data_IF_650836804258
#
_entry.id   IF_650836804258
#
_cell.length_a   1.000
_cell.length_b   1.000
_cell.length_c   1.000
_cell.angle_alpha   90.00
_cell.angle_beta   90.00
_cell.angle_gamma   90.00
#
_symmetry.space_group_name_H-M   'P 1'
#
loop_
_entity.id
_entity.type
_entity.pdbx_description
1 polymer ?
#
# COMPACT_ATOMS: atom_id res chain seq x y z
N UNK A 1 -11.31 -10.55 -10.14
CA UNK A 1 -9.85 -10.04 -9.18
C UNK A 1 -8.69 -10.61 -9.30
N UNK A 2 -8.83 -12.61 -8.97
CA UNK A 2 -7.88 -13.12 -9.36
C UNK A 2 -7.31 -14.03 -10.29
N UNK A 3 -8.01 -13.02 -11.85
CA UNK A 3 -7.48 -13.67 -12.70
C UNK A 3 -7.26 -12.17 -13.71
N UNK A 4 -6.82 -11.46 -13.03
CA UNK A 4 -6.44 -9.89 -13.73
C UNK A 4 -5.09 -9.72 -12.91
N UNK A 5 -4.69 -10.48 -11.51
CA UNK A 5 -3.42 -9.89 -11.33
C UNK A 5 -2.58 -11.28 -11.80
N UNK A 6 -3.35 -12.62 -11.94
CA UNK A 6 -2.69 -13.34 -12.97
C UNK A 6 -2.02 -13.07 -14.58
N UNK A 7 -2.90 -12.68 -14.95
CA UNK A 7 -2.65 -12.25 -16.30
C UNK A 7 -2.19 -11.12 -16.65
N UNK A 8 -1.78 -9.97 -15.40
CA UNK A 8 -0.62 -9.21 -14.88
C UNK A 8 0.55 -9.76 -14.76
N UNK A 9 0.99 -10.20 -14.46
CA UNK A 9 2.41 -11.13 -14.31
C UNK A 9 2.41 -12.22 -15.34
N UNK A 10 1.93 -12.53 -16.41
CA UNK A 10 1.86 -13.24 -17.62
C UNK A 10 2.27 -12.65 -18.61
N UNK A 11 1.96 -10.83 -18.71
CA UNK A 11 2.26 -10.09 -19.89
C UNK A 11 3.25 -9.68 -20.16
N UNK A 12 4.59 -9.88 -20.92
CA UNK A 12 5.60 -9.52 -21.41
C UNK A 12 5.82 -7.93 -21.76
N UNK A 13 4.76 -7.34 -21.67
CA UNK A 13 4.68 -6.20 -21.76
C UNK A 13 5.03 -4.55 -20.26
N UNK A 14 6.61 -4.76 -20.14
CA UNK A 14 7.21 -4.11 -19.14
C UNK A 14 6.70 -2.82 -19.08
N UNK A 15 6.19 -2.09 -19.60
CA UNK A 15 5.31 -0.55 -19.63
C UNK A 15 4.74 -0.41 -18.62
N UNK A 16 3.64 -1.23 -17.89
CA UNK A 16 2.98 -1.09 -16.98
C UNK A 16 3.71 -1.19 -15.62
N UNK A 17 4.71 -2.49 -15.78
CA UNK A 17 5.17 -2.87 -14.59
C UNK A 17 6.45 -1.68 -14.07
N UNK A 18 6.86 -1.24 -14.99
CA UNK A 18 7.74 0.25 -14.64
C UNK A 18 6.86 1.36 -14.50
N UNK A 19 5.76 1.98 -15.27
CA UNK A 19 5.15 3.14 -14.48
C UNK A 19 4.28 2.75 -13.21
N UNK A 20 3.92 1.29 -12.87
CA UNK A 20 3.59 1.12 -11.35
C UNK A 20 5.27 1.36 -10.56
N UNK A 21 6.28 1.29 -10.87
CA UNK A 21 7.21 0.65 -9.69
C UNK A 21 7.95 2.61 -10.08
N UNK A 22 7.42 3.12 -11.09
CA UNK A 22 7.82 4.72 -10.63
C UNK A 22 6.92 5.27 -10.15
N UNK A 23 5.12 4.79 -10.16
CA UNK A 23 4.25 5.80 -9.40
C UNK A 23 4.34 5.28 -7.83
N UNK A 24 5.11 4.37 -7.54
CA UNK A 24 5.51 3.47 -6.28
C UNK A 24 6.27 4.38 -5.77
N UNK A 25 7.73 4.50 -6.39
CA UNK A 25 8.68 4.71 -6.09
C UNK A 25 8.57 6.51 -5.72
N UNK A 26 7.42 7.04 -6.56
CA UNK A 26 7.29 8.77 -6.29
C UNK A 26 6.41 8.69 -5.04
N UNK A 27 5.39 7.96 -4.99
CA UNK A 27 4.32 7.80 -3.72
C UNK A 27 5.48 7.23 -2.44
N UNK A 28 6.87 6.69 -2.08
CA UNK A 28 7.43 6.15 -1.36
C UNK A 28 8.67 7.35 -0.89
N UNK A 29 8.36 8.15 -1.70
CA UNK A 29 9.72 9.10 -1.60
C UNK A 29 8.89 10.70 -0.96
N UNK A 30 7.43 10.61 -1.40
CA UNK A 30 6.49 11.69 -0.71
C UNK A 30 6.31 11.03 0.67
N UNK A 31 6.02 9.95 0.91
CA UNK A 31 5.38 9.48 1.95
C UNK A 31 6.53 9.32 3.23
N UNK A 32 7.79 9.23 2.80
CA UNK A 32 9.32 9.28 3.74
C UNK A 32 9.16 10.30 4.03
N UNK A 33 8.67 11.53 2.85
CA UNK A 33 9.02 13.43 3.36
C UNK A 33 8.31 13.67 4.07
N UNK A 34 6.90 13.03 3.91
CA UNK A 34 5.47 13.58 5.05
C UNK A 34 5.66 12.77 6.85
N UNK A 35 6.05 11.89 5.84
CA UNK A 35 6.21 10.70 7.65
C UNK A 35 7.04 9.74 7.40
N UNK A 36 8.16 10.63 8.02
CA UNK A 36 9.73 10.35 8.31
C UNK A 36 9.76 9.28 9.02
N UNK A 37 9.01 9.14 9.93
CA UNK A 37 9.14 7.90 10.98
C UNK A 37 8.45 6.44 10.87
N UNK A 38 8.51 6.50 9.52
CA UNK A 38 7.01 5.71 8.46
C UNK A 38 8.42 4.17 8.80
N UNK A 39 8.48 3.20 9.03
CA UNK A 39 9.10 2.49 8.66
C UNK A 39 9.43 1.54 7.05
N UNK A 40 10.07 1.30 6.44
CA UNK A 40 9.94 0.15 5.26
C UNK A 40 8.80 -0.85 5.47
N UNK A 41 8.17 -1.16 6.22
CA UNK A 41 7.57 -2.09 6.20
C UNK A 41 5.82 -1.23 6.25
N UNK A 42 6.22 -0.52 6.76
CA UNK A 42 4.46 0.56 7.07
C UNK A 42 4.51 1.04 5.48
N UNK A 43 5.68 1.75 4.93
CA UNK A 43 5.55 2.58 3.85
C UNK A 43 5.16 1.39 2.57
N UNK A 44 5.36 0.44 2.47
CA UNK A 44 5.01 -1.10 1.75
C UNK A 44 3.44 -1.20 2.09
N UNK A 45 2.90 -1.17 2.77
CA UNK A 45 1.70 -1.24 3.25
C UNK A 45 0.97 -0.39 3.04
N UNK A 46 1.23 0.81 3.38
CA UNK A 46 0.36 1.98 2.22
C UNK A 46 0.15 1.70 1.28
N UNK A 47 1.40 1.63 0.92
CA UNK A 47 1.56 1.57 -1.37
C UNK A 47 0.40 0.35 -1.24
N UNK A 48 0.48 -0.82 -1.11
CA UNK A 48 -0.05 -1.99 -1.32
C UNK A 48 -1.82 -1.39 -0.90
N UNK A 49 -1.68 -0.72 0.39
CA UNK A 49 -3.71 -0.26 0.46
C UNK A 49 -4.05 0.89 -0.67
N UNK A 50 -2.89 1.68 -1.11
CA UNK A 50 -3.44 2.59 -1.88
C UNK A 50 -3.94 2.03 -3.85
N UNK A 51 -2.87 0.66 -3.56
CA UNK A 51 -3.12 0.08 -5.02
C UNK A 51 -4.45 -0.53 -4.88
N UNK A 52 -4.90 -0.74 -3.47
CA UNK A 52 -6.30 -1.45 -3.79
C UNK A 52 -6.25 -2.91 -2.76
N UNK A 53 -5.30 -3.32 -2.68
CA UNK A 53 -5.06 -4.92 -1.75
C UNK A 53 -5.73 -4.58 -0.82
N UNK A 54 -6.26 -6.37 -1.06
CA UNK A 54 -7.39 -6.96 0.09
C UNK A 54 -5.89 -7.32 0.90
N UNK A 55 -6.74 -7.23 2.63
CA UNK A 55 -5.58 -7.70 3.82
C UNK A 55 -4.92 -9.19 3.68
N UNK A 56 -6.17 -9.93 2.88
CA UNK A 56 -5.55 -11.44 2.44
C UNK A 56 -4.08 -11.20 1.36
N UNK A 57 -4.25 -10.49 0.44
CA UNK A 57 -3.49 -10.42 -0.39
C UNK A 57 -2.33 -9.73 0.14
N UNK A 58 -2.64 -8.72 0.86
CA UNK A 58 -1.34 -8.03 1.34
C UNK A 58 -0.57 -8.69 2.62
N UNK A 59 -1.40 -9.56 3.31
CA UNK A 59 -0.75 -10.60 3.93
C UNK A 59 -0.17 -11.71 3.68
N UNK A 60 -0.31 -12.45 2.32
CA UNK A 60 0.11 -13.10 1.39
C UNK A 60 1.75 -12.60 1.08
N UNK A 61 1.51 -11.41 0.53
CA UNK A 61 2.40 -10.72 0.18
C UNK A 61 3.70 -10.37 0.84
N UNK A 62 3.33 -9.98 2.18
CA UNK A 62 4.18 -9.51 3.44
C UNK A 62 4.30 -10.72 4.14
N UNK A 63 3.98 -12.43 4.02
CA UNK A 63 4.48 -13.10 4.94
C UNK A 63 3.81 -12.98 6.52
N UNK A 64 2.66 -12.22 6.52
CA UNK A 64 1.93 -12.26 7.75
C UNK A 64 0.58 -12.93 7.75
N UNK A 65 0.24 -13.14 8.73
CA UNK A 65 -1.22 -13.03 8.95
C UNK A 65 -1.98 -11.63 8.69
N UNK A 66 -3.46 -12.33 8.28
CA UNK A 66 -4.68 -10.99 7.85
C UNK A 66 -4.70 -10.61 9.29
N UNK A 67 -4.79 -11.08 10.34
CA UNK A 67 -5.09 -10.42 11.30
C UNK A 67 -3.98 -9.48 11.74
N UNK A 68 -2.63 -9.77 11.92
CA UNK A 68 -1.22 -8.39 11.37
C UNK A 68 -1.60 -7.35 10.50
N UNK A 69 -2.22 -7.34 9.67
CA UNK A 69 -2.26 -6.73 8.43
C UNK A 69 -3.77 -5.66 9.42
N UNK A 70 -4.42 -6.04 10.08
CA UNK A 70 -5.61 -4.88 11.03
C UNK A 70 -4.79 -4.13 11.79
N UNK A 71 -3.85 -5.53 12.83
CA UNK A 71 -3.29 -4.21 13.93
C UNK A 71 -2.33 -3.40 13.67
N UNK A 72 -1.80 -3.53 12.08
CA UNK A 72 -0.78 -2.57 11.27
C UNK A 72 -1.41 -1.38 10.70
N UNK A 73 -2.67 -1.75 10.10
CA UNK A 73 -3.74 -0.50 9.77
C UNK A 73 -3.89 0.37 10.79
N UNK A 74 -4.73 -0.62 11.51
CA UNK A 74 -4.66 0.33 13.54
C UNK A 74 -3.87 1.56 13.66
N UNK A 75 -2.38 1.10 13.53
CA UNK A 75 -1.03 1.95 13.88
C UNK A 75 -1.23 2.43 12.94
N UNK A 76 -0.84 2.78 11.54
CA UNK A 76 -0.42 3.44 10.43
C UNK A 76 -1.81 4.93 10.56
N UNK A 77 -3.35 4.30 11.67
CA UNK A 77 -3.90 5.61 11.49
C UNK A 77 -3.48 6.41 12.33
N UNK A 78 -3.05 6.28 13.38
CA UNK A 78 -2.32 6.87 14.67
C UNK A 78 -0.87 7.71 13.80
N UNK A 79 0.00 6.94 12.99
CA UNK A 79 1.01 7.75 12.52
C UNK A 79 0.88 8.51 11.30
N UNK A 80 -0.12 8.38 10.72
CA UNK A 80 -0.48 9.43 9.92
C UNK A 80 -1.54 10.21 10.23
N UNK A 81 -1.63 10.48 11.82
CA UNK A 81 -2.78 11.32 12.36
C UNK A 81 -3.98 11.58 11.82
N UNK A 82 -4.60 10.35 11.63
CA UNK A 82 -5.96 10.52 11.43
C UNK A 82 -6.84 10.20 12.40
N UNK A 83 -8.45 10.80 11.96
CA UNK A 83 -9.15 11.26 13.13
C UNK A 83 -9.87 9.49 12.98
N UNK A 84 -10.69 9.26 14.14
CA UNK A 84 -11.55 8.04 13.93
C UNK A 84 -12.46 7.85 12.57
N UNK A 85 -12.71 8.97 12.33
CA UNK A 85 -13.76 8.85 11.08
C UNK A 85 -12.99 9.09 9.62
N UNK A 86 -11.69 9.27 9.66
CA UNK A 86 -11.51 9.40 8.60
C UNK A 86 -11.08 7.80 7.69
N UNK A 87 -11.36 7.58 6.07
CA UNK A 87 -11.36 6.07 6.07
C UNK A 87 -9.31 6.09 5.79
N UNK A 88 -8.83 5.01 6.14
CA UNK A 88 -7.40 5.10 5.63
C UNK A 88 -6.99 5.05 4.01
N UNK A 89 -8.06 4.23 3.58
CA UNK A 89 -7.74 4.01 2.13
C UNK A 89 -8.28 5.32 1.25
N UNK A 90 -9.13 6.07 1.59
CA UNK A 90 -9.20 7.28 0.88
C UNK A 90 -8.47 8.66 0.95
N UNK A 91 -7.70 8.54 2.35
CA UNK A 91 -6.68 9.34 3.23
C UNK A 91 -5.61 9.00 2.05
N UNK A 92 -4.95 7.68 1.85
CA UNK A 92 -3.75 7.36 0.92
C UNK A 92 -4.12 7.50 -0.59
N UNK A 93 -5.07 7.41 -1.43
CA UNK A 93 -5.37 7.72 -2.45
C UNK A 93 -5.35 9.05 -2.92
N UNK A 94 -6.07 10.11 -1.93
CA UNK A 94 -5.78 11.52 -1.63
C UNK A 94 -4.88 12.34 -1.66
N UNK A 95 -4.04 11.49 -1.28
CA UNK A 95 -2.59 12.06 -0.76
C UNK A 95 -2.02 12.32 -1.95
N UNK A 96 -1.47 13.88 -2.47
CA UNK A 96 -1.11 14.32 -3.05
C UNK A 96 0.67 15.03 -2.86
#
# INVERSE_FOLDING_TARGET
MRRLLKTYLESEDNTFEIQMDELLQEFFRMMKKKFPTLSIYDLRLCAYLRIGLTSKEMADILHVLPSNINVSRSRLRKRLNLLPEDDLYEFLINLK
#
